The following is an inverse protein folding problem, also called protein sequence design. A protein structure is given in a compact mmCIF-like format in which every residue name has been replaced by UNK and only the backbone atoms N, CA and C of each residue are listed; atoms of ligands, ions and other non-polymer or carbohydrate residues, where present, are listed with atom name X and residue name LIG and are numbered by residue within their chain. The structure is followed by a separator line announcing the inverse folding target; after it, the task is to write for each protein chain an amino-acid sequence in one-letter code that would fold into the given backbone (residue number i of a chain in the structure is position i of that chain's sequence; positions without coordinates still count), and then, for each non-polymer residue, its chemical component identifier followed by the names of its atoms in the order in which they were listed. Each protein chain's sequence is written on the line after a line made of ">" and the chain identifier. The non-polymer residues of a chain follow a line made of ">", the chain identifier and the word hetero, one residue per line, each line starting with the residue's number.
data_IF_905781080640
#
_entry.id   IF_905781080640
#
_cell.length_a   1.000
_cell.length_b   1.000
_cell.length_c   1.000
_cell.angle_alpha   90.00
_cell.angle_beta   90.00
_cell.angle_gamma   90.00
#
_symmetry.space_group_name_H-M   'P 1'
#
loop_
_entity.id
_entity.type
_entity.pdbx_description
1 polymer ?
#
# COMPACT_ATOMS: atom_id res chain seq x y z
N UNK A 1 -2.49 36.91 1.74
CA UNK A 1 -1.19 35.82 1.46
C UNK A 1 -1.83 35.54 0.30
N UNK A 2 -1.60 35.82 -1.23
CA UNK A 2 -2.17 34.65 -1.83
C UNK A 2 -1.29 33.99 -2.43
N UNK A 3 -1.38 32.34 -2.59
CA UNK A 3 -1.02 31.03 -2.18
C UNK A 3 -0.89 30.79 -3.61
N UNK A 4 0.56 29.77 -3.39
CA UNK A 4 1.02 29.29 -4.17
C UNK A 4 -0.19 28.23 -4.68
N UNK A 5 -0.60 28.78 -6.28
CA UNK A 5 -1.35 27.94 -6.47
C UNK A 5 -0.33 26.10 -6.85
N UNK A 6 -1.28 25.54 -5.56
CA UNK A 6 -0.36 23.87 -5.71
C UNK A 6 -1.49 23.37 -6.72
N UNK A 7 -0.75 22.77 -7.60
CA UNK A 7 -2.17 22.18 -9.06
C UNK A 7 -2.76 21.17 -7.80
N UNK A 8 -3.72 20.99 -7.64
CA UNK A 8 -4.45 19.79 -7.03
C UNK A 8 -4.24 18.56 -7.93
N UNK A 9 -3.84 17.75 -7.31
CA UNK A 9 -3.84 16.73 -8.15
C UNK A 9 -3.55 15.18 -7.71
N UNK A 10 -4.80 14.33 -7.73
CA UNK A 10 -4.54 13.06 -7.81
C UNK A 10 -4.51 11.50 -8.46
N UNK A 11 -3.58 12.12 -9.09
CA UNK A 11 -3.31 11.30 -10.07
C UNK A 11 -1.45 10.83 -9.69
N UNK A 12 -1.22 9.75 -9.93
CA UNK A 12 0.51 9.20 -9.43
C UNK A 12 0.77 8.52 -10.86
N UNK A 13 2.13 8.32 -11.02
CA UNK A 13 2.52 7.30 -12.04
C UNK A 13 3.19 7.95 -13.61
N UNK A 14 4.02 7.92 -13.58
CA UNK A 14 4.46 8.01 -15.51
C UNK A 14 3.43 7.12 -16.96
N UNK A 15 4.59 5.90 -17.15
CA UNK A 15 3.87 5.07 -17.82
C UNK A 15 2.40 4.20 -17.64
N UNK A 16 2.07 3.99 -15.91
CA UNK A 16 0.83 3.87 -16.07
C UNK A 16 0.83 4.72 -15.25
N UNK A 17 -0.69 5.65 -15.09
CA UNK A 17 -0.94 5.69 -14.16
C UNK A 17 -1.89 5.80 -13.41
N UNK A 18 -2.32 6.34 -12.40
CA UNK A 18 -3.58 6.13 -11.15
C UNK A 18 -4.29 7.34 -10.90
N UNK A 19 -5.35 6.92 -10.84
CA UNK A 19 -5.99 8.35 -10.65
C UNK A 19 -7.63 7.65 -9.43
N UNK A 20 -7.28 8.31 -8.47
CA UNK A 20 -8.38 7.45 -7.21
C UNK A 20 -9.16 8.80 -7.32
N UNK A 21 -10.14 8.71 -6.93
CA UNK A 21 -11.56 9.52 -6.75
C UNK A 21 -12.43 8.80 -5.99
N UNK A 22 -13.26 9.87 -5.43
CA UNK A 22 -14.70 9.61 -4.66
C UNK A 22 -14.31 10.12 -3.07
N UNK A 23 -15.53 10.02 -2.35
CA UNK A 23 -15.69 10.16 -0.91
C UNK A 23 -16.13 9.12 0.03
N UNK A 24 -15.52 9.18 1.10
CA UNK A 24 -16.29 7.78 1.94
C UNK A 24 -17.90 8.06 2.30
N UNK A 25 -18.40 9.03 2.05
CA UNK A 25 -20.01 9.11 1.95
C UNK A 25 -20.62 9.51 1.18
N UNK A 26 -19.75 9.85 -0.19
CA UNK A 26 -20.42 10.26 -1.23
C UNK A 26 -21.01 8.73 -1.93
N UNK A 27 -21.26 8.94 -3.51
CA UNK A 27 -22.04 8.09 -4.32
C UNK A 27 -21.16 6.62 -3.89
N UNK A 28 -19.61 6.59 -4.42
CA UNK A 28 -19.17 6.14 -4.40
C UNK A 28 -17.25 6.22 -4.43
N UNK A 29 -16.81 5.26 -4.39
CA UNK A 29 -15.08 5.53 -4.55
C UNK A 29 -14.51 4.66 -5.91
N UNK A 30 -13.68 4.83 -6.20
CA UNK A 30 -13.12 4.46 -7.38
C UNK A 30 -11.30 4.48 -7.94
N UNK A 31 -11.01 4.31 -9.45
CA UNK A 31 -9.96 4.53 -9.67
C UNK A 31 -10.06 4.20 -10.90
N UNK A 32 -9.08 4.95 -11.62
CA UNK A 32 -8.73 4.92 -13.31
C UNK A 32 -7.56 4.54 -13.39
N UNK A 33 -7.13 3.29 -14.07
CA UNK A 33 -5.73 3.12 -14.07
C UNK A 33 -5.81 3.26 -15.71
N UNK A 34 -4.47 3.92 -16.15
CA UNK A 34 -4.19 4.25 -17.89
C UNK A 34 -3.13 3.98 -18.07
N UNK A 35 -2.75 3.52 -19.25
CA UNK A 35 -1.15 2.97 -19.53
C UNK A 35 -1.28 1.38 -19.28
N UNK A 36 -2.20 0.63 -18.53
CA UNK A 36 -2.06 -0.84 -18.70
C UNK A 36 -1.96 -1.05 -20.17
N UNK A 37 -0.53 -2.47 -20.43
CA UNK A 37 -0.46 -2.90 -21.79
C UNK A 37 -2.32 -3.95 -22.11
N UNK A 38 -2.55 -3.81 -24.04
CA UNK A 38 -3.50 -4.70 -23.71
C UNK A 38 -2.89 -6.35 -23.82
N UNK A 39 -4.01 -7.20 -23.49
CA UNK A 39 -3.78 -8.45 -23.72
C UNK A 39 -3.06 -9.08 -22.25
N UNK A 40 -2.39 -8.54 -21.01
CA UNK A 40 -2.70 -9.09 -19.91
C UNK A 40 -4.10 -9.92 -19.32
N UNK A 41 -3.89 -11.66 -19.14
CA UNK A 41 -4.79 -12.55 -18.26
C UNK A 41 -4.61 -11.78 -16.91
N UNK A 42 -5.79 -11.68 -16.67
CA UNK A 42 -6.13 -11.70 -14.79
C UNK A 42 -6.78 -12.63 -14.32
N UNK A 43 -6.33 -12.85 -13.42
CA UNK A 43 -7.16 -13.60 -11.86
C UNK A 43 -7.81 -12.86 -11.27
N UNK A 44 -9.27 -12.40 -11.68
CA UNK A 44 -10.32 -11.54 -11.24
C UNK A 44 -10.34 -12.68 -9.95
N UNK A 45 -10.31 -13.92 -9.24
CA UNK A 45 -10.20 -13.95 -7.97
C UNK A 45 -9.30 -13.80 -7.12
N UNK A 46 -8.22 -13.56 -7.54
CA UNK A 46 -7.14 -12.78 -7.17
C UNK A 46 -7.28 -11.85 -6.34
N UNK A 47 -8.32 -11.21 -7.20
CA UNK A 47 -8.43 -9.57 -7.42
C UNK A 47 -9.40 -9.50 -6.55
N UNK A 48 -10.23 -10.52 -6.32
CA UNK A 48 -11.44 -10.07 -5.36
C UNK A 48 -10.94 -10.63 -3.83
N UNK A 49 -10.20 -11.54 -4.49
CA UNK A 49 -9.46 -12.39 -2.77
C UNK A 49 -8.17 -10.67 -1.87
N UNK A 50 -7.48 -10.16 -2.81
CA UNK A 50 -6.84 -9.17 -2.25
C UNK A 50 -7.88 -7.70 -1.51
N UNK A 51 -9.00 -7.36 -2.45
CA UNK A 51 -9.80 -6.95 -1.54
C UNK A 51 -10.09 -7.39 -0.72
N UNK A 52 -10.84 -8.75 -0.54
CA UNK A 52 -11.88 -9.17 0.40
C UNK A 52 -10.40 -9.20 2.00
N UNK A 53 -9.20 -9.20 1.73
CA UNK A 53 -8.45 -9.26 2.93
C UNK A 53 -8.15 -7.79 3.49
N UNK A 54 -8.71 -6.22 1.98
CA UNK A 54 -8.61 -5.49 2.78
C UNK A 54 -9.56 -4.68 3.76
N UNK A 55 -10.96 -5.52 3.05
CA UNK A 55 -12.32 -5.55 3.64
C UNK A 55 -12.28 -5.39 5.19
N UNK A 56 -12.72 -4.47 5.91
CA UNK A 56 -12.93 -5.16 7.49
C UNK A 56 -14.25 -6.08 7.39
N UNK A 57 -13.39 -7.10 8.58
CA UNK A 57 -14.38 -8.43 8.55
C UNK A 57 -13.10 -9.16 9.95
N UNK A 58 -14.09 -9.58 10.42
CA UNK A 58 -13.38 -10.66 11.52
C UNK A 58 -13.08 -9.79 13.00
N UNK A 59 -12.71 -10.41 13.95
CA UNK A 59 -12.44 -9.62 15.31
C UNK A 59 -11.41 -8.89 15.43
N UNK A 60 -10.28 -8.95 14.47
CA UNK A 60 -9.37 -8.21 14.07
C UNK A 60 -9.85 -6.37 14.03
N UNK A 61 -11.15 -6.34 13.19
CA UNK A 61 -10.95 -5.09 12.45
C UNK A 61 -12.47 -4.18 13.28
N UNK A 62 -12.77 -3.32 12.42
CA UNK A 62 -13.75 -2.28 12.61
C UNK A 62 -14.98 -2.99 12.11
N UNK A 63 -16.40 -2.62 12.99
CA UNK A 63 -17.63 -3.16 12.64
C UNK A 63 -18.03 -2.93 11.69
N UNK A 64 -17.74 -1.78 10.66
CA UNK A 64 -18.15 -1.75 9.37
C UNK A 64 -18.02 -3.35 8.64
N UNK A 65 -19.34 -3.19 8.28
CA UNK A 65 -19.42 -4.14 7.06
C UNK A 65 -19.70 -4.08 5.74
N UNK A 66 -18.43 -3.63 4.93
CA UNK A 66 -18.42 -3.23 3.67
C UNK A 66 -18.15 -4.57 2.62
N UNK A 67 -18.41 -4.69 1.21
CA UNK A 67 -18.51 -5.99 0.52
C UNK A 67 -17.10 -5.53 -0.21
N UNK A 68 -17.20 -4.42 -0.57
CA UNK A 68 -15.96 -3.94 -1.18
C UNK A 68 -15.99 -4.22 -2.57
N UNK A 69 -17.20 -4.76 -3.41
CA UNK A 69 -17.52 -5.19 -4.24
C UNK A 69 -16.95 -4.12 -5.65
N UNK A 70 -15.90 -4.40 -6.05
CA UNK A 70 -15.74 -3.44 -7.69
C UNK A 70 -16.62 -4.07 -8.92
N UNK A 71 -17.22 -2.72 -8.94
CA UNK A 71 -17.75 -2.60 -10.87
C UNK A 71 -16.80 -2.32 -11.98
N UNK A 72 -16.62 -3.32 -12.51
CA UNK A 72 -15.43 -2.67 -13.70
C UNK A 72 -16.44 -2.05 -14.51
N UNK A 73 -16.16 -0.60 -14.91
CA UNK A 73 -16.87 -0.10 -15.98
C UNK A 73 -16.32 0.17 -17.62
N UNK A 74 -14.67 -0.11 -17.78
CA UNK A 74 -14.04 -0.39 -18.93
C UNK A 74 -12.83 -0.89 -18.79
N UNK A 75 -11.97 -1.19 -19.53
CA UNK A 75 -10.34 -1.45 -19.73
C UNK A 75 -10.24 -2.79 -19.52
N UNK A 76 -11.19 -4.00 -19.10
CA UNK A 76 -10.79 -5.66 -19.22
C UNK A 76 -12.27 -6.17 -19.78
N UNK A 77 -11.91 -6.78 -20.64
CA UNK A 77 -13.55 -7.68 -21.11
C UNK A 77 -12.39 -9.06 -21.10
N UNK A 78 -13.60 -10.13 -20.51
CA UNK A 78 -13.63 -11.48 -20.38
C UNK A 78 -11.77 -12.05 -19.99
N UNK A 79 -11.58 -11.12 -18.74
CA UNK A 79 -10.48 -11.28 -17.69
C UNK A 79 -9.55 -10.36 -18.48
N UNK A 80 -8.98 -9.93 -19.52
CA UNK A 80 -8.13 -9.89 -20.20
C UNK A 80 -8.36 -8.34 -20.22
N UNK A 81 -6.92 -7.53 -20.35
CA UNK A 81 -6.81 -5.85 -20.46
C UNK A 81 -7.19 -5.91 -21.54
N UNK A 82 -7.67 -4.54 -22.05
CA UNK A 82 -8.17 -4.09 -23.52
C UNK A 82 -6.62 -2.69 -23.83
N UNK A 83 -6.14 -2.67 -23.00
CA UNK A 83 -4.70 -1.15 -23.45
C UNK A 83 -5.94 -0.23 -23.37
N UNK A 84 -7.51 0.43 -22.75
CA UNK A 84 -7.75 1.34 -22.71
C UNK A 84 -7.93 1.52 -20.95
N UNK A 85 -8.26 2.82 -20.93
CA UNK A 85 -8.43 2.82 -19.17
C UNK A 85 -8.93 1.85 -18.53
N UNK A 86 -8.75 1.38 -17.38
CA UNK A 86 -9.50 0.46 -16.63
C UNK A 86 -10.13 1.26 -15.57
N UNK A 87 -11.16 0.95 -15.23
CA UNK A 87 -12.11 2.32 -14.83
C UNK A 87 -12.77 0.83 -13.52
N UNK A 88 -12.52 1.08 -12.31
CA UNK A 88 -13.22 0.33 -11.46
C UNK A 88 -13.38 1.06 -10.00
N UNK A 89 -14.88 0.87 -9.99
CA UNK A 89 -15.66 1.66 -9.05
C UNK A 89 -16.58 0.68 -7.71
N UNK A 90 -16.56 1.08 -6.87
CA UNK A 90 -16.89 1.16 -5.50
C UNK A 90 -17.93 1.35 -4.90
N UNK A 91 -19.29 1.27 -5.01
CA UNK A 91 -20.41 2.16 -4.48
C UNK A 91 -20.50 2.28 -3.08
N UNK A 92 -20.96 3.11 -1.95
CA UNK A 92 -21.09 3.14 -0.77
C UNK A 92 -22.78 2.78 -0.64
N UNK A 93 -22.52 2.03 0.14
CA UNK A 93 -23.99 0.92 0.37
C UNK A 93 -24.62 1.55 1.86
N UNK A 94 -23.62 2.00 3.29
CA UNK A 94 -24.07 2.37 4.67
C UNK A 94 -23.65 3.84 4.70
N UNK A 95 -23.84 4.26 4.13
CA UNK A 95 -23.81 6.44 4.40
C UNK A 95 -24.93 6.48 5.23
N UNK A 96 -24.24 6.64 6.73
CA UNK A 96 -25.25 7.60 7.47
C UNK A 96 -24.99 9.08 7.95
N UNK A 97 -25.25 9.70 6.80
CA UNK A 97 -24.41 10.86 6.89
C UNK A 97 -25.06 11.84 7.97
N UNK A 98 -26.37 11.36 8.96
CA UNK A 98 -27.21 12.59 9.45
C UNK A 98 -25.73 12.42 10.73
N UNK A 99 -25.04 11.41 11.06
CA UNK A 99 -24.49 11.81 13.03
C UNK A 99 -23.81 12.57 12.63
N UNK A 100 -22.83 13.00 11.16
CA UNK A 100 -21.67 13.57 11.16
C UNK A 100 -21.88 15.67 10.90
N UNK A 101 -23.25 15.51 10.82
CA UNK A 101 -23.74 17.17 10.69
C UNK A 101 -23.28 18.06 12.38
N UNK A 102 -23.52 17.27 13.69
CA UNK A 102 -23.30 17.77 14.52
C UNK A 102 -22.16 17.92 15.45
N UNK A 103 -20.84 17.11 14.16
CA UNK A 103 -19.86 16.83 14.84
C UNK A 103 -18.74 17.28 13.84
N UNK A 104 -19.41 18.30 13.17
CA UNK A 104 -18.96 19.15 11.69
C UNK A 104 -17.67 20.55 12.28
N UNK A 105 -17.55 20.92 13.37
CA UNK A 105 -16.81 22.07 14.01
C UNK A 105 -15.80 21.16 14.71
N UNK A 106 -16.09 20.38 15.35
CA UNK A 106 -15.30 19.06 16.13
C UNK A 106 -13.77 18.23 15.25
N UNK A 107 -12.85 19.24 15.67
CA UNK A 107 -11.49 18.70 15.07
C UNK A 107 -11.28 16.96 15.47
N UNK A 108 -11.12 15.57 14.68
CA UNK A 108 -10.22 14.57 15.25
C UNK A 108 -9.18 14.49 15.24
N UNK A 109 -8.01 14.22 16.81
CA UNK A 109 -7.13 14.83 16.50
C UNK A 109 -6.26 13.39 15.89
N UNK A 110 -5.11 13.97 15.27
CA UNK A 110 -3.91 13.47 14.16
C UNK A 110 -4.85 12.88 12.44
N UNK A 111 -6.45 13.70 12.19
CA UNK A 111 -6.51 13.71 11.35
C UNK A 111 -6.87 14.67 10.59
N UNK A 112 -7.69 14.98 9.02
CA UNK A 112 -7.00 15.71 8.15
C UNK A 112 -8.42 17.26 8.44
N UNK A 113 -9.43 17.09 9.55
CA UNK A 113 -10.32 17.63 9.15
C UNK A 113 -10.02 19.44 9.29
N UNK A 114 -8.72 19.51 9.82
CA UNK A 114 -8.46 20.87 9.69
C UNK A 114 -7.72 21.33 8.30
N UNK A 115 -6.58 20.56 8.24
CA UNK A 115 -5.79 21.05 7.17
C UNK A 115 -6.61 20.76 5.91
N UNK A 116 -7.62 19.45 6.06
CA UNK A 116 -8.39 19.56 4.54
C UNK A 116 -8.88 20.76 4.32
N UNK A 117 -10.02 21.01 5.20
CA UNK A 117 -10.75 22.71 5.62
C UNK A 117 -9.97 23.42 5.05
N UNK A 118 -8.78 23.86 5.45
CA UNK A 118 -7.82 24.98 4.82
C UNK A 118 -7.93 24.83 3.35
N UNK A 119 -7.26 23.58 3.05
CA UNK A 119 -6.98 23.23 1.97
C UNK A 119 -7.92 23.22 0.67
N UNK A 120 -8.78 23.02 1.06
CA UNK A 120 -10.50 22.86 0.14
C UNK A 120 -11.24 23.87 0.16
N UNK A 121 -10.63 24.91 1.46
CA UNK A 121 -11.24 26.20 1.41
C UNK A 121 -12.99 26.08 1.72
N UNK A 122 -12.87 24.95 2.80
CA UNK A 122 -14.55 24.42 3.28
C UNK A 122 -15.26 24.12 2.44
N UNK A 123 -14.94 23.71 1.16
CA UNK A 123 -15.53 22.72 0.06
C UNK A 123 -15.18 21.53 -0.30
N UNK A 124 -14.42 20.77 1.15
CA UNK A 124 -14.28 19.26 0.99
C UNK A 124 -15.86 18.54 1.82
N UNK A 125 -15.71 17.62 0.92
CA UNK A 125 -16.71 16.66 2.38
C UNK A 125 -16.62 16.01 3.23
N UNK A 126 -16.85 16.48 4.57
CA UNK A 126 -16.66 16.38 5.73
C UNK A 126 -16.87 15.07 6.43
N UNK A 127 -17.98 14.51 5.64
CA UNK A 127 -18.74 13.06 5.67
C UNK A 127 -18.06 11.90 6.39
N UNK A 128 -17.74 11.30 7.52
CA UNK A 128 -16.81 10.12 7.28
C UNK A 128 -15.20 10.24 7.14
N UNK A 129 -15.09 11.46 6.88
CA UNK A 129 -13.53 12.26 6.94
C UNK A 129 -13.44 12.11 5.48
N UNK A 130 -14.10 11.82 4.43
CA UNK A 130 -14.47 12.14 2.50
C UNK A 130 -13.25 11.47 2.03
N UNK A 131 -12.49 12.46 1.28
CA UNK A 131 -11.93 11.91 0.40
C UNK A 131 -9.66 11.57 1.34
N UNK A 132 -10.09 11.57 2.52
CA UNK A 132 -9.05 11.35 3.85
C UNK A 132 -9.57 9.88 4.09
N UNK A 133 -10.35 9.68 4.41
CA UNK A 133 -11.07 8.53 4.72
C UNK A 133 -9.92 6.91 4.42
N UNK A 134 -9.61 6.44 5.41
CA UNK A 134 -9.21 4.79 5.08
C UNK A 134 -10.01 4.40 4.12
N UNK A 135 -11.16 4.29 4.00
CA UNK A 135 -11.84 3.77 2.66
C UNK A 135 -11.35 3.98 1.80
N UNK A 136 -10.81 5.42 1.04
CA UNK A 136 -9.86 5.54 0.15
C UNK A 136 -8.67 4.95 -0.81
N UNK A 137 -8.52 4.09 0.68
CA UNK A 137 -7.69 2.85 0.27
C UNK A 137 -8.08 1.26 -0.31
N UNK A 138 -9.56 1.55 -0.50
CA UNK A 138 -9.84 0.33 -1.47
C UNK A 138 -9.49 0.12 -3.10
N UNK A 139 -9.91 1.37 -4.04
CA UNK A 139 -9.17 1.73 -4.98
C UNK A 139 -8.27 1.77 -5.18
N UNK A 140 -7.15 1.59 -4.54
CA UNK A 140 -5.87 1.41 -4.21
C UNK A 140 -5.54 -0.17 -4.43
N UNK A 141 -6.18 -0.59 -3.47
CA UNK A 141 -5.90 -2.42 -3.15
C UNK A 141 -6.18 -3.10 -4.80
N UNK A 142 -7.34 -2.82 -5.22
CA UNK A 142 -8.06 -2.90 -6.59
C UNK A 142 -6.48 -2.07 -8.19
N UNK A 143 -6.31 -1.22 -8.22
CA UNK A 143 -5.31 -1.02 -8.84
C UNK A 143 -3.75 -1.96 -8.35
N UNK A 144 -3.61 -1.86 -7.39
CA UNK A 144 -2.88 -2.64 -7.00
C UNK A 144 -2.38 -4.41 -7.12
N UNK A 145 -3.92 -4.80 -7.15
CA UNK A 145 -4.02 -6.12 -7.23
C UNK A 145 -3.96 -6.81 -8.85
N UNK A 146 -4.16 -5.77 -9.82
CA UNK A 146 -3.82 -5.61 -10.68
C UNK A 146 -2.98 -5.39 -11.05
N UNK A 147 -1.76 -4.21 -11.09
CA UNK A 147 -0.75 -4.24 -11.02
C UNK A 147 0.86 -5.33 -10.82
N UNK A 148 -0.02 -5.63 -9.28
CA UNK A 148 0.78 -7.15 -8.98
C UNK A 148 0.75 -8.38 -10.09
N UNK A 149 -0.30 -8.42 -10.47
CA UNK A 149 -0.15 -9.66 -11.90
C UNK A 149 0.40 -9.27 -12.95
N UNK A 150 0.97 -8.13 -13.34
CA UNK A 150 1.74 -7.43 -14.46
C UNK A 150 2.94 -7.54 -14.66
N UNK A 151 3.44 -7.69 -12.75
CA UNK A 151 4.45 -7.37 -12.44
C UNK A 151 4.90 -9.38 -12.50
N UNK A 152 4.10 -10.09 -11.92
CA UNK A 152 4.27 -11.57 -11.27
C UNK A 152 4.14 -12.25 -13.46
N UNK A 153 3.77 -11.56 -14.20
CA UNK A 153 3.90 -12.06 -15.50
C UNK A 153 5.31 -11.54 -16.54
N UNK A 154 5.49 -10.96 -15.79
CA UNK A 154 7.52 -10.55 -15.65
C UNK A 154 8.57 -11.16 -15.12
N UNK A 155 7.96 -12.16 -13.47
CA UNK A 155 8.60 -13.05 -13.08
C UNK A 155 8.94 -12.17 -11.85
N UNK A 156 8.78 -10.82 -11.28
CA UNK A 156 8.82 -10.14 -10.30
C UNK A 156 7.55 -10.25 -9.57
N UNK A 157 8.26 -11.14 -7.89
CA UNK A 157 7.53 -11.33 -6.90
C UNK A 157 7.76 -10.13 -5.74
N UNK A 158 6.39 -9.83 -5.30
CA UNK A 158 6.05 -9.00 -4.05
C UNK A 158 5.34 -9.67 -2.65
N UNK A 159 5.98 -9.74 -2.12
CA UNK A 159 5.53 -10.25 -0.20
C UNK A 159 5.98 -9.18 0.90
N UNK A 160 4.87 -8.91 1.26
CA UNK A 160 4.38 -8.28 2.49
C UNK A 160 4.79 -8.72 4.00
N UNK A 161 5.04 -8.69 4.79
CA UNK A 161 4.88 -9.36 6.24
C UNK A 161 4.85 -8.24 7.54
N UNK A 162 4.11 -8.14 8.45
CA UNK A 162 4.13 -7.29 9.57
C UNK A 162 5.73 -7.81 10.69
N UNK A 163 6.29 -6.92 10.66
CA UNK A 163 7.83 -6.91 11.31
C UNK A 163 8.00 -6.71 12.97
N UNK A 164 6.51 -5.52 12.89
CA UNK A 164 6.54 -5.24 14.45
C UNK A 164 4.88 -4.47 14.58
N UNK A 165 4.09 -5.03 15.45
CA UNK A 165 3.44 -4.78 16.36
C UNK A 165 3.01 -4.22 17.37
N UNK A 166 3.71 -2.37 18.14
CA UNK A 166 3.46 -2.53 19.38
C UNK A 166 4.82 -2.87 20.42
N UNK A 167 4.91 -3.74 20.74
CA UNK A 167 6.04 -4.17 21.81
C UNK A 167 6.26 -5.90 21.02
N UNK A 168 5.42 -6.40 20.03
CA UNK A 168 5.65 -7.58 19.52
C UNK A 168 6.62 -7.23 18.57
N UNK A 169 7.94 -8.11 18.19
CA UNK A 169 8.70 -8.32 17.37
C UNK A 169 9.05 -9.33 16.46
N UNK A 170 9.15 -9.24 15.36
CA UNK A 170 8.83 -10.32 14.08
C UNK A 170 10.16 -10.95 13.54
N UNK A 171 10.75 -11.33 12.93
CA UNK A 171 11.83 -11.75 11.69
C UNK A 171 11.68 -10.34 10.74
N UNK A 172 12.85 -10.40 10.42
CA UNK A 172 12.82 -9.31 8.95
C UNK A 172 13.56 -10.55 8.04
N UNK A 173 12.92 -10.26 6.76
CA UNK A 173 13.31 -11.02 5.48
C UNK A 173 14.78 -11.19 5.79
N UNK A 174 15.35 -12.33 5.66
CA UNK A 174 16.81 -12.86 5.38
C UNK A 174 16.79 -12.98 3.72
N UNK A 175 17.52 -13.14 2.93
CA UNK A 175 17.87 -13.20 1.51
C UNK A 175 17.70 -14.87 1.37
N UNK A 176 17.68 -15.54 1.99
CA UNK A 176 17.08 -16.80 1.79
C UNK A 176 15.93 -17.14 1.88
N UNK A 177 15.23 -16.53 2.69
CA UNK A 177 13.67 -16.33 3.43
C UNK A 177 12.90 -16.30 2.05
N UNK A 178 13.46 -15.41 0.95
CA UNK A 178 12.51 -14.83 0.28
C UNK A 178 12.00 -15.89 -1.24
N UNK A 179 11.72 -16.82 -1.01
CA UNK A 179 11.07 -17.74 -2.41
C UNK A 179 9.22 -17.10 -2.79
N UNK A 180 9.14 -17.63 -4.01
CA UNK A 180 7.68 -17.39 -4.51
C UNK A 180 6.91 -17.79 -3.87
N UNK A 181 7.03 -18.79 -3.54
CA UNK A 181 5.89 -19.95 -2.55
C UNK A 181 5.91 -18.91 -1.22
N UNK A 182 7.11 -18.46 -0.71
CA UNK A 182 6.91 -18.12 0.68
C UNK A 182 6.30 -16.53 0.80
N UNK A 183 6.37 -15.64 -0.30
CA UNK A 183 5.83 -14.60 -0.66
C UNK A 183 4.47 -14.59 -0.87
N UNK A 184 4.26 -15.57 -1.46
CA UNK A 184 2.98 -16.45 -1.85
C UNK A 184 2.04 -16.41 -0.87
N UNK A 185 2.24 -17.34 0.16
CA UNK A 185 1.72 -17.71 1.27
C UNK A 185 1.54 -16.70 2.29
N UNK A 186 2.57 -15.36 2.84
CA UNK A 186 1.72 -14.48 3.16
C UNK A 186 0.38 -13.69 2.83
N UNK A 187 0.84 -13.52 0.99
CA UNK A 187 0.07 -12.30 0.25
C UNK A 187 -1.38 -13.09 0.66
N UNK A 188 -1.64 -14.76 1.03
CA UNK A 188 -3.18 -15.31 1.57
C UNK A 188 -3.24 -14.82 3.10
N UNK A 189 -2.54 -14.50 3.68
CA UNK A 189 -3.14 -14.15 5.30
C UNK A 189 -3.13 -12.99 5.57
N UNK A 190 -4.22 -12.94 6.39
CA UNK A 190 -4.96 -12.15 6.70
C UNK A 190 -3.98 -11.02 7.85
N UNK A 191 -3.20 -11.53 8.57
CA UNK A 191 -2.06 -11.19 9.73
C UNK A 191 -0.83 -11.96 9.22
N UNK A 192 0.16 -11.16 7.80
CA UNK A 192 1.31 -11.89 7.24
C UNK A 192 2.10 -12.06 8.37
N UNK A 193 3.09 -13.27 8.70
CA UNK A 193 3.78 -13.28 10.24
C UNK A 193 4.80 -14.79 9.53
N UNK A 194 6.22 -14.39 10.00
CA UNK A 194 7.18 -15.11 9.35
C UNK A 194 7.25 -16.32 10.40
N UNK A 195 6.78 -16.19 11.77
CA UNK A 195 6.84 -16.70 12.78
C UNK A 195 4.74 -16.85 12.96
N UNK A 196 4.03 -17.37 12.72
CA UNK A 196 3.30 -17.94 13.41
C UNK A 196 2.58 -18.04 14.79
N UNK A 197 3.35 -18.21 15.90
CA UNK A 197 3.48 -18.18 17.20
C UNK A 197 2.92 -16.95 17.84
N UNK A 198 3.56 -16.06 17.00
CA UNK A 198 2.95 -14.46 17.66
C UNK A 198 1.89 -13.89 17.20
N UNK A 199 0.93 -14.97 16.45
CA UNK A 199 -0.26 -14.17 15.75
C UNK A 199 -1.16 -14.43 17.42
N UNK A 200 -1.02 -15.05 18.34
CA UNK A 200 -2.05 -15.12 19.43
C UNK A 200 -1.92 -13.73 20.42
N UNK A 201 -1.03 -13.93 20.68
CA UNK A 201 -0.06 -12.74 21.20
C UNK A 201 -0.15 -10.88 20.21
N UNK A 202 -0.25 -11.13 18.94
CA UNK A 202 -0.89 -10.22 18.23
C UNK A 202 -2.58 -10.00 18.45
N UNK A 203 -3.14 -10.67 18.38
CA UNK A 203 -4.56 -10.89 18.17
C UNK A 203 -4.84 -10.23 19.59
N UNK A 204 -4.19 -10.51 20.68
CA UNK A 204 -4.35 -10.10 22.09
C UNK A 204 -4.46 -8.87 22.38
N UNK A 205 -3.31 -8.49 21.44
CA UNK A 205 -2.54 -6.71 21.75
C UNK A 205 -3.69 -5.99 21.03
N UNK A 206 -4.16 -6.22 20.22
CA UNK A 206 -4.99 -5.57 19.33
C UNK A 206 -6.77 -5.90 19.58
N UNK A 207 -6.80 -6.74 20.37
CA UNK A 207 -8.00 -6.60 21.30
C UNK A 207 -8.23 -5.62 22.68
N UNK A 208 -7.24 -5.86 23.26
CA UNK A 208 -6.77 -5.04 24.17
C UNK A 208 -6.77 -2.83 23.41
N UNK A 209 -6.18 -3.27 22.84
CA UNK A 209 -6.40 -1.92 22.57
C UNK A 209 -7.64 -1.49 21.86
N UNK A 210 -8.43 -2.23 21.49
CA UNK A 210 -10.26 -2.21 21.20
C UNK A 210 -10.25 -1.64 22.37
N UNK A 211 -10.28 -2.79 23.50
CA UNK A 211 -11.16 -2.75 24.33
C UNK A 211 -10.86 -0.71 25.25
N UNK A 212 -10.22 -0.88 24.96
CA UNK A 212 -9.41 1.14 25.52
C UNK A 212 -10.13 2.17 24.50
N UNK A 213 -10.50 1.30 23.16
CA UNK A 213 -10.94 2.59 22.27
C UNK A 213 -9.75 3.55 21.85
N UNK A 214 -8.55 2.52 21.50
CA UNK A 214 -7.06 2.37 21.61
C UNK A 214 -6.75 2.06 19.74
N UNK A 215 -6.03 2.42 19.66
CA UNK A 215 -4.88 1.57 18.01
C UNK A 215 -3.38 1.36 18.52
N UNK A 216 -3.14 0.19 18.02
CA UNK A 216 -1.73 0.26 18.23
C UNK A 216 -1.20 0.84 16.39
N UNK A 217 0.77 1.07 16.64
CA UNK A 217 1.39 1.04 15.79
C UNK A 217 2.27 -0.33 15.28
N UNK A 218 2.77 -0.19 14.36
CA UNK A 218 3.15 -1.33 13.42
C UNK A 218 4.46 -1.17 12.54
N UNK A 219 5.09 -2.26 12.21
CA UNK A 219 6.56 -2.00 10.96
C UNK A 219 5.61 -2.89 9.70
N UNK A 220 5.50 -2.70 8.67
CA UNK A 220 5.69 -3.57 7.52
C UNK A 220 6.63 -3.49 6.95
N UNK A 221 7.03 -4.93 6.69
CA UNK A 221 8.15 -5.03 5.79
C UNK A 221 7.93 -5.54 4.11
N UNK A 222 8.21 -4.96 3.02
CA UNK A 222 7.70 -5.69 1.97
C UNK A 222 9.26 -5.86 0.67
N UNK A 223 9.20 -6.96 0.09
CA UNK A 223 10.08 -7.23 -0.52
C UNK A 223 9.70 -7.67 -1.85
N UNK A 224 10.55 -7.25 -3.14
CA UNK A 224 10.43 -7.54 -4.61
C UNK A 224 11.69 -8.48 -4.83
N UNK A 225 11.45 -9.09 -5.90
CA UNK A 225 12.29 -9.95 -6.01
C UNK A 225 11.89 -9.99 -7.77
N UNK A 226 12.80 -10.68 -8.59
CA UNK A 226 13.02 -10.77 -9.54
C UNK A 226 13.14 -9.58 -10.45
N UNK A 227 13.65 -8.12 -9.53
CA UNK A 227 13.24 -6.72 -10.45
C UNK A 227 15.05 -6.94 -11.27
N UNK A 228 14.87 -6.62 -13.02
CA UNK A 228 15.97 -6.08 -13.76
C UNK A 228 17.21 -5.04 -13.02
N UNK A 229 18.29 -5.09 -12.81
CA UNK A 229 18.95 -4.37 -12.43
C UNK A 229 19.11 -3.08 -13.80
N UNK A 230 19.12 -2.11 -13.26
CA UNK A 230 18.97 -0.81 -13.82
C UNK A 230 17.64 0.15 -13.72
N UNK A 231 17.09 -0.13 -13.23
CA UNK A 231 15.89 0.49 -12.49
C UNK A 231 16.04 1.76 -11.76
N UNK A 232 15.31 2.82 -12.17
CA UNK A 232 15.39 3.87 -11.48
C UNK A 232 16.20 4.75 -12.29
N UNK A 233 15.78 6.24 -11.88
CA UNK A 233 15.95 7.47 -12.56
C UNK A 233 17.12 8.45 -11.42
N UNK A 234 17.82 8.34 -11.12
CA UNK A 234 18.74 9.41 -10.25
C UNK A 234 18.86 10.26 -11.16
N UNK A 235 18.51 11.89 -9.92
CA UNK A 235 19.12 11.63 -9.46
C UNK A 235 17.49 11.67 -8.10
N UNK A 236 16.71 12.37 -8.72
CA UNK A 236 15.38 12.97 -8.14
C UNK A 236 13.80 11.51 -8.30
N UNK A 237 15.10 10.89 -8.87
CA UNK A 237 13.20 9.30 -9.41
C UNK A 237 14.24 8.44 -9.19
N UNK A 238 14.94 8.49 -8.30
CA UNK A 238 15.71 6.82 -7.49
C UNK A 238 14.47 5.92 -7.27
N UNK A 239 14.90 4.88 -7.26
CA UNK A 239 13.68 4.06 -7.13
C UNK A 239 13.02 4.35 -5.55
N UNK A 240 14.15 4.60 -4.21
CA UNK A 240 13.51 5.19 -3.22
C UNK A 240 13.01 5.95 -2.90
N UNK A 241 12.73 6.99 -3.99
CA UNK A 241 12.40 8.54 -4.04
C UNK A 241 10.49 7.91 -4.93
N UNK A 242 10.73 7.08 -5.62
CA UNK A 242 9.18 6.55 -6.31
C UNK A 242 8.56 5.83 -5.16
N UNK A 243 9.31 4.87 -4.80
CA UNK A 243 8.56 4.45 -3.81
C UNK A 243 8.21 4.81 -2.22
N UNK A 244 9.07 5.69 -2.25
CA UNK A 244 8.73 6.31 -0.84
C UNK A 244 7.54 7.09 -1.13
N UNK A 245 7.29 7.66 -2.48
CA UNK A 245 6.29 8.87 -3.06
C UNK A 245 4.77 7.87 -2.98
N UNK A 246 4.94 6.59 -3.56
CA UNK A 246 3.53 6.17 -3.30
C UNK A 246 3.35 5.28 -2.33
N UNK A 247 3.97 4.79 -0.98
CA UNK A 247 4.07 4.61 0.26
C UNK A 247 3.52 5.38 1.27
N UNK A 248 3.99 7.30 1.10
CA UNK A 248 3.62 7.83 1.98
C UNK A 248 1.85 8.34 1.53
N UNK A 249 1.45 7.68 0.06
CA UNK A 249 -0.26 7.57 0.11
C UNK A 249 -0.76 6.83 0.58
N UNK A 250 -0.45 5.99 1.36
CA UNK A 250 -1.20 5.14 2.24
C UNK A 250 -1.49 5.98 3.71
N UNK A 251 -2.92 5.94 4.15
CA UNK A 251 -3.07 6.32 5.43
C UNK A 251 -2.14 6.19 6.57
N UNK A 252 -1.48 6.87 7.33
CA UNK A 252 -0.68 6.84 8.50
C UNK A 252 0.63 6.05 8.38
N UNK A 253 0.99 5.99 7.27
CA UNK A 253 2.59 5.86 7.17
C UNK A 253 3.29 7.15 7.29
N UNK A 254 4.23 7.23 8.38
CA UNK A 254 5.08 8.03 9.17
C UNK A 254 6.58 7.95 8.87
N UNK A 255 7.20 6.85 8.45
CA UNK A 255 8.12 6.39 7.80
C UNK A 255 8.17 5.57 6.94
N UNK A 256 9.46 5.55 6.58
CA UNK A 256 10.08 4.53 4.66
C UNK A 256 11.34 4.19 5.23
N UNK A 257 11.62 3.33 5.17
CA UNK A 257 13.15 2.94 4.99
C UNK A 257 13.52 1.77 3.92
N UNK A 258 15.13 2.16 3.22
CA UNK A 258 15.21 1.04 2.45
C UNK A 258 16.61 -0.08 3.19
N UNK A 259 16.52 -1.91 3.08
CA UNK A 259 17.41 -2.18 3.47
C UNK A 259 17.73 -2.16 4.91
N UNK A 260 18.62 -1.88 5.24
CA UNK A 260 19.18 -1.65 7.06
C UNK A 260 17.87 -0.16 7.36
N UNK A 261 18.14 0.44 6.70
CA UNK A 261 16.94 1.46 7.31
C UNK A 261 17.81 2.68 8.05
N UNK A 262 17.50 2.41 9.39
CA UNK A 262 17.76 3.67 10.30
C UNK A 262 19.22 2.77 11.02
N UNK A 263 19.29 1.22 10.50
CA UNK A 263 20.83 0.61 11.49
C UNK A 263 21.60 1.11 10.53
N UNK A 264 21.52 1.79 9.67
CA UNK A 264 22.60 2.22 8.89
C UNK A 264 23.88 3.36 9.84
N UNK A 265 22.87 3.93 10.72
CA UNK A 265 23.41 5.35 11.77
C UNK A 265 24.35 4.69 12.39
N UNK A 266 24.01 3.04 12.70
CA UNK A 266 25.03 2.43 13.84
C UNK A 266 26.33 2.00 13.25
N UNK A 267 26.47 2.00 11.96
CA UNK A 267 27.15 0.53 11.06
C UNK A 267 28.26 1.49 10.85
N UNK A 268 29.98 1.11 10.52
CA UNK A 268 30.33 1.31 10.09
C UNK A 268 30.43 1.45 8.20
N UNK A 269 30.88 1.25 7.36
CA UNK A 269 31.06 1.94 5.72
C UNK A 269 31.16 0.46 5.34
N UNK A 270 32.49 -0.21 5.78
CA UNK A 270 32.50 -1.79 5.65
C UNK A 270 31.99 -2.52 6.51
N UNK A 271 30.89 -2.30 7.31
CA UNK A 271 29.32 -3.30 7.53
C UNK A 271 28.36 -2.91 6.86
N UNK A 272 28.69 -1.33 6.11
CA UNK A 272 26.86 -1.25 5.51
C UNK A 272 27.34 -1.53 3.97
N UNK A 273 28.47 -1.86 3.55
CA UNK A 273 28.49 -2.33 2.40
C UNK A 273 27.92 -3.62 2.16
N UNK A 274 27.54 -4.05 0.86
CA UNK A 274 27.19 -4.90 -0.19
C UNK A 274 28.02 -5.75 -0.91
N UNK A 275 29.13 -6.36 -0.54
CA UNK A 275 29.67 -6.88 -1.68
C UNK A 275 29.43 -8.12 -2.55
N UNK A 276 29.56 -7.89 -3.44
CA UNK A 276 29.13 -8.39 -5.27
C UNK A 276 29.97 -10.21 -4.80
N UNK A 277 29.36 -11.14 -5.56
CA UNK A 277 29.45 -12.39 -6.07
C UNK A 277 29.10 -13.06 -7.05
N UNK A 278 29.27 -13.59 -7.95
CA UNK A 278 29.51 -14.52 -9.23
C UNK A 278 28.95 -15.53 -8.19
N UNK A 279 27.22 -15.77 -8.74
CA UNK A 279 26.69 -17.30 -8.22
C UNK A 279 25.76 -17.17 -9.47
N UNK A 280 25.87 -19.05 -10.32
CA UNK A 280 25.42 -19.38 -11.47
C UNK A 280 25.19 -18.33 -12.56
N UNK A 281 26.55 -17.64 -12.78
CA UNK A 281 26.19 -16.94 -13.79
C UNK A 281 25.99 -15.47 -13.81
N UNK A 282 25.78 -15.26 -12.40
CA UNK A 282 24.43 -14.04 -12.33
C UNK A 282 25.72 -13.42 -11.33
N UNK A 283 25.56 -11.94 -11.26
CA UNK A 283 26.15 -10.79 -9.67
C UNK A 283 24.84 -10.82 -9.33
N UNK A 284 25.48 -11.62 -7.98
CA UNK A 284 24.23 -10.94 -6.69
C UNK A 284 25.01 -10.26 -5.37
N UNK A 285 24.48 -9.62 -4.58
CA UNK A 285 25.12 -9.23 -3.31
C UNK A 285 25.19 -10.67 -2.32
N UNK A 286 26.31 -10.43 -1.13
CA UNK A 286 26.45 -11.40 -0.39
C UNK A 286 25.22 -10.83 0.68
N UNK A 287 24.92 -9.68 1.09
CA UNK A 287 24.02 -8.75 2.04
C UNK A 287 23.32 -7.93 0.98
N UNK A 288 22.38 -7.57 2.03
CA UNK A 288 21.12 -6.22 1.72
C UNK A 288 20.68 -5.57 2.10
N UNK A 289 22.26 -4.73 2.92
CA UNK A 289 21.97 -3.94 3.80
C UNK A 289 21.83 -2.59 3.30
N UNK A 290 21.49 -2.32 1.75
CA UNK A 290 21.13 -1.20 0.77
C UNK A 290 19.89 -1.48 0.28
N UNK A 291 19.30 -2.48 0.48
CA UNK A 291 17.92 -3.10 -0.27
C UNK A 291 17.67 -3.36 -1.79
N UNK A 292 19.32 -4.07 -2.11
CA UNK A 292 19.07 -3.97 -3.43
C UNK A 292 18.85 -2.70 -4.69
N UNK A 293 19.40 -1.58 -3.49
CA UNK A 293 19.07 -0.56 -4.35
C UNK A 293 20.47 0.57 -4.20
N UNK A 294 21.33 0.82 -5.15
CA UNK A 294 22.38 1.83 -4.69
C UNK A 294 22.68 2.56 -5.90
N UNK A 295 23.10 3.47 -5.57
CA UNK A 295 23.01 4.73 -6.36
C UNK A 295 21.64 5.34 -6.89
N UNK A 296 20.75 4.63 -6.28
CA UNK A 296 19.02 4.93 -6.50
C UNK A 296 18.54 4.14 -7.66
N UNK A 297 19.24 2.93 -7.90
CA UNK A 297 19.13 1.79 -8.81
C UNK A 297 18.92 0.52 -8.38
N UNK A 298 17.92 -0.16 -9.20
CA UNK A 298 18.19 -1.38 -8.76
C UNK A 298 19.43 -2.42 -9.12
#
# INVERSE_FOLDING_TARGET
>A
MHGLEEAMSNIYGRSIKVSIFGESHGAGIGVVIDGMEPGLSLDMEEVRRQMARRAPGGSLSTPRKEADQVEILSGIRNDVTCGTPICGVIYNQNTRSKDYDKTRSLLRPSHADYTGHVKYRGYEDYRGGGHFSGRITAPLVFAGAICRQALEARGIQIGSHIVKLYDIEERRFAQEDLTAEKMEALGQERLPLLNPENAERIAQQIENARKECNSLGGIVETALTGLPAGMGDPFFDSMESRLAQILFSVPAVKGVSFGAGWEFAGMTGAQANDPYRLRDGRIETVTNHNGGILGGIT
#
